data_IF_117826838657
#
_entry.id   IF_117826838657
#
_cell.length_a   1.000
_cell.length_b   1.000
_cell.length_c   1.000
_cell.angle_alpha   90.00
_cell.angle_beta   90.00
_cell.angle_gamma   90.00
#
_symmetry.space_group_name_H-M   'P 1'
#
loop_
_entity.id
_entity.type
_entity.pdbx_description
1 polymer ?
#
# COMPACT_ATOMS: atom_id res chain seq x y z
N UNK A 1 22.39 -22.32 2.96
CA UNK A 1 21.96 -21.40 3.66
C UNK A 1 19.96 -20.85 2.51
N UNK A 2 19.18 -21.19 2.91
CA UNK A 2 17.65 -21.00 2.26
C UNK A 2 16.60 -21.37 2.97
N UNK A 3 16.18 -20.67 3.73
CA UNK A 3 14.99 -20.19 4.20
C UNK A 3 14.11 -20.35 3.40
N UNK A 4 13.52 -20.46 1.94
CA UNK A 4 12.20 -20.83 1.27
C UNK A 4 11.13 -21.47 2.47
N UNK A 5 10.62 -19.77 2.77
CA UNK A 5 9.32 -20.28 3.39
C UNK A 5 8.31 -20.41 2.61
N UNK A 6 7.71 -21.75 2.61
CA UNK A 6 6.84 -22.64 2.21
C UNK A 6 5.41 -21.79 2.61
N UNK A 7 4.57 -20.57 2.04
CA UNK A 7 3.42 -20.38 2.17
C UNK A 7 2.58 -21.15 1.10
N UNK A 8 2.66 -22.38 1.85
CA UNK A 8 1.26 -22.95 0.76
C UNK A 8 -0.32 -22.05 0.87
N UNK A 9 0.01 -21.89 -0.69
CA UNK A 9 -1.45 -21.24 -0.98
C UNK A 9 -2.86 -22.00 -0.97
N UNK A 10 -3.54 -21.93 -0.33
CA UNK A 10 -4.93 -22.43 -0.59
C UNK A 10 -5.24 -21.38 -1.10
N UNK A 11 -6.03 -21.53 -2.24
CA UNK A 11 -6.84 -21.71 -3.40
C UNK A 11 -6.91 -19.62 -3.65
N UNK A 12 -7.34 -18.72 -2.86
CA UNK A 12 -7.77 -17.31 -2.88
C UNK A 12 -6.99 -16.21 -2.15
N UNK A 13 -5.59 -16.56 -2.14
CA UNK A 13 -4.36 -14.95 -1.68
C UNK A 13 -3.88 -15.39 -2.71
N UNK A 14 -3.88 -14.03 -2.93
CA UNK A 14 -2.75 -13.31 -4.26
C UNK A 14 -1.73 -13.21 -3.68
N UNK A 15 -0.74 -13.86 -4.45
CA UNK A 15 0.55 -14.02 -3.84
C UNK A 15 1.81 -12.43 -3.96
N UNK A 16 2.60 -12.13 -3.26
CA UNK A 16 3.28 -10.92 -3.20
C UNK A 16 3.60 -10.12 -4.62
N UNK A 17 2.93 -9.13 -4.94
CA UNK A 17 2.88 -8.46 -5.91
C UNK A 17 4.43 -7.27 -5.80
N UNK A 18 5.35 -6.73 -6.42
CA UNK A 18 6.03 -6.38 -6.43
C UNK A 18 5.89 -4.75 -7.17
N UNK A 19 5.54 -3.82 -6.52
CA UNK A 19 5.47 -2.46 -6.89
C UNK A 19 6.88 -1.95 -7.07
N UNK A 20 8.02 -1.55 -6.66
CA UNK A 20 9.25 -1.17 -7.16
C UNK A 20 10.31 -2.46 -6.35
N UNK A 21 11.77 -2.13 -6.45
CA UNK A 21 12.92 -2.54 -6.39
C UNK A 21 12.69 -2.78 -4.62
N UNK A 22 12.04 -1.68 -4.03
CA UNK A 22 12.09 -2.01 -2.34
C UNK A 22 10.52 -1.96 -1.53
N UNK A 23 9.96 -2.04 -2.72
CA UNK A 23 8.55 -2.39 -2.20
C UNK A 23 7.77 -3.42 -2.84
N UNK A 24 6.89 -4.01 -1.67
CA UNK A 24 5.73 -5.09 -2.12
C UNK A 24 4.64 -5.02 -1.62
N UNK A 25 3.43 -5.77 -2.50
CA UNK A 25 2.30 -5.66 -1.42
C UNK A 25 1.52 -7.05 -1.46
N UNK A 26 0.76 -7.63 -0.50
CA UNK A 26 0.09 -8.63 -0.15
C UNK A 26 -1.06 -8.73 0.09
N UNK A 27 -2.05 -9.39 -0.67
CA UNK A 27 -3.60 -9.86 -0.42
C UNK A 27 -3.29 -11.10 0.58
N UNK A 28 -3.43 -11.29 1.97
CA UNK A 28 -3.61 -12.01 3.00
C UNK A 28 -5.63 -12.45 2.48
N UNK A 29 -6.34 -11.96 2.28
CA UNK A 29 -7.58 -12.59 2.04
C UNK A 29 -8.27 -11.93 1.17
N UNK A 30 -9.26 -12.27 0.00
CA UNK A 30 -9.51 -12.07 -1.03
C UNK A 30 -10.65 -10.61 -1.22
N UNK A 31 -11.11 -10.24 0.30
CA UNK A 31 -11.75 -8.94 0.70
C UNK A 31 -10.95 -8.55 1.59
N UNK A 32 -9.85 -8.80 2.41
CA UNK A 32 -9.03 -8.06 3.33
C UNK A 32 -8.28 -7.19 2.56
N UNK A 33 -7.53 -6.19 3.19
CA UNK A 33 -6.78 -5.09 3.29
C UNK A 33 -5.54 -5.93 2.94
N UNK A 34 -5.24 -4.43 1.65
CA UNK A 34 -3.53 -5.09 1.14
C UNK A 34 -2.39 -4.60 2.17
N UNK A 35 -1.56 -5.28 2.50
CA UNK A 35 -0.52 -4.82 3.22
C UNK A 35 0.57 -4.16 2.15
N UNK A 36 1.09 -3.52 2.53
CA UNK A 36 2.48 -3.00 1.68
C UNK A 36 3.41 -3.35 2.64
N UNK A 37 4.63 -3.94 2.10
CA UNK A 37 5.99 -4.53 2.80
C UNK A 37 7.06 -3.82 2.25
N UNK A 38 7.90 -3.75 2.66
CA UNK A 38 9.40 -3.23 2.23
C UNK A 38 10.22 -4.77 1.50
N UNK A 39 11.07 -4.99 1.25
CA UNK A 39 12.19 -5.92 0.57
C UNK A 39 12.72 -7.00 1.46
N UNK A 40 12.80 -6.26 2.79
CA UNK A 40 12.86 -6.91 4.39
C UNK A 40 12.07 -7.50 5.04
N UNK A 41 10.85 -7.98 4.44
CA UNK A 41 9.57 -8.24 4.73
C UNK A 41 8.92 -7.78 6.30
N UNK A 42 9.07 -6.14 6.25
CA UNK A 42 8.16 -5.12 7.17
C UNK A 42 7.38 -4.61 6.31
N UNK A 43 6.03 -4.65 7.27
CA UNK A 43 5.08 -3.98 7.05
C UNK A 43 4.79 -2.85 7.02
N UNK A 44 4.90 -1.95 5.94
CA UNK A 44 4.84 -0.27 6.40
C UNK A 44 3.51 0.57 6.28
N UNK A 45 2.80 -0.29 6.23
CA UNK A 45 1.30 0.09 5.41
C UNK A 45 0.34 -0.52 5.33
N UNK A 46 -1.15 -0.45 4.93
CA UNK A 46 -2.23 -1.24 4.31
C UNK A 46 -3.07 -0.49 3.39
N UNK A 47 -3.30 -0.86 2.20
CA UNK A 47 -4.49 -0.48 1.74
C UNK A 47 -5.48 -0.93 1.74
N UNK A 48 -6.45 0.08 1.53
CA UNK A 48 -8.02 -0.63 1.67
C UNK A 48 -8.31 -0.24 -0.16
N UNK A 49 -8.73 -1.48 -0.33
CA UNK A 49 -9.43 -1.34 -1.92
C UNK A 49 -10.62 -0.92 -2.19
N UNK A 50 -11.45 -0.82 -0.84
CA UNK A 50 -12.87 0.02 -1.25
C UNK A 50 -13.05 1.53 -0.72
N UNK A 51 -11.52 2.16 0.13
CA UNK A 51 -11.90 3.49 -0.27
C UNK A 51 -10.35 4.14 -1.02
N UNK A 52 -10.04 3.39 -1.16
CA UNK A 52 -8.38 3.67 -2.13
C UNK A 52 -7.63 4.51 -1.30
N UNK A 53 -7.73 4.26 0.34
CA UNK A 53 -6.76 4.79 1.83
C UNK A 53 -5.90 3.90 1.79
N UNK A 54 -4.57 4.44 2.22
CA UNK A 54 -3.73 4.08 3.00
C UNK A 54 -3.06 4.68 3.85
N UNK A 55 -3.29 3.40 5.20
CA UNK A 55 -3.25 3.52 6.24
C UNK A 55 -1.79 3.13 6.51
N UNK A 56 -0.81 4.42 6.83
CA UNK A 56 0.54 4.13 6.66
C UNK A 56 0.58 3.71 8.59
N UNK A 57 1.09 2.79 8.69
CA UNK A 57 2.05 2.24 10.05
C UNK A 57 3.53 2.88 10.15
N UNK A 58 4.68 2.87 9.36
CA UNK A 58 5.67 3.39 9.24
C UNK A 58 6.09 4.44 8.44
N UNK A 59 7.04 5.68 8.97
CA UNK A 59 6.93 6.57 8.18
C UNK A 59 7.46 5.86 6.90
N UNK A 60 7.31 6.47 5.57
CA UNK A 60 7.94 5.98 4.63
C UNK A 60 8.06 7.64 3.18
N UNK A 61 9.04 7.77 3.06
CA UNK A 61 9.33 8.97 2.10
C UNK A 61 7.76 9.34 1.13
N UNK A 62 8.01 10.62 1.21
CA UNK A 62 6.89 11.39 0.43
C UNK A 62 6.85 10.74 -0.93
N UNK A 63 7.74 10.73 -1.83
CA UNK A 63 8.02 10.55 -2.95
C UNK A 63 7.52 8.34 -3.11
N UNK A 64 7.81 8.11 -2.51
CA UNK A 64 7.63 6.58 -2.23
C UNK A 64 6.04 6.51 -2.28
N UNK A 65 5.41 7.41 -0.84
CA UNK A 65 3.88 6.82 -0.85
C UNK A 65 3.12 7.45 -2.31
N UNK A 66 3.60 8.53 -3.23
CA UNK A 66 2.59 8.56 -4.60
C UNK A 66 3.00 7.44 -5.21
N UNK A 67 4.14 7.36 -5.17
CA UNK A 67 4.83 5.74 -6.50
C UNK A 67 3.76 4.61 -5.97
N UNK A 68 3.69 3.85 -4.67
CA UNK A 68 2.85 3.07 -3.92
C UNK A 68 1.51 3.38 -3.96
N UNK A 69 0.79 4.48 -4.04
CA UNK A 69 -0.33 4.83 -4.16
C UNK A 69 -0.86 4.30 -5.76
N UNK A 70 -0.03 5.15 -6.50
CA UNK A 70 -0.56 5.53 -7.64
C UNK A 70 -0.32 3.78 -8.21
N UNK A 71 0.69 2.85 -8.11
CA UNK A 71 0.86 2.11 -8.38
C UNK A 71 -1.13 0.94 -7.89
N UNK A 72 -1.46 0.96 -6.47
CA UNK A 72 -2.14 0.43 -5.92
C UNK A 72 -3.55 0.84 -6.66
N UNK A 73 -3.91 2.17 -7.02
CA UNK A 73 -4.65 2.60 -7.40
C UNK A 73 -4.73 1.90 -8.95
N UNK A 74 -3.99 1.65 -9.55
CA UNK A 74 -4.06 0.92 -11.06
C UNK A 74 -4.11 0.03 -10.53
N UNK A 75 -3.70 -1.24 -10.22
CA UNK A 75 -4.23 -2.35 -9.78
C UNK A 75 -5.21 -3.19 -9.05
N UNK A 76 -5.42 -2.12 -8.11
CA UNK A 76 -6.86 -2.42 -7.43
C UNK A 76 -7.82 -1.20 -7.52
N UNK A 77 -8.68 -1.18 -8.07
CA UNK A 77 -9.54 0.29 -8.46
C UNK A 77 -10.36 0.38 -7.44
N UNK A 78 -10.45 1.47 -6.45
CA UNK A 78 -10.91 1.45 -5.82
C UNK A 78 -12.52 1.67 -6.48
N UNK A 79 -13.35 0.69 -5.77
CA UNK A 79 -14.76 0.26 -5.94
C UNK A 79 -15.59 1.71 -5.32
N UNK A 80 -15.25 2.67 -4.94
CA UNK A 80 -16.09 3.75 -4.75
C UNK A 80 -15.65 5.25 -5.17
N UNK A 81 -15.18 4.80 -6.43
CA UNK A 81 -15.11 6.51 -7.31
C UNK A 81 -16.27 7.18 -7.48
N UNK A 82 -17.33 7.39 -6.24
CA UNK A 82 -18.28 8.37 -6.21
C UNK A 82 -18.90 9.19 -5.38
N UNK A 83 -17.61 9.44 -4.32
CA UNK A 83 -17.75 10.70 -3.69
C UNK A 83 -16.63 11.38 -2.88
N UNK A 84 -16.09 12.54 -3.80
CA UNK A 84 -15.38 13.54 -2.96
C UNK A 84 -14.16 13.06 -1.65
N UNK A 85 -13.23 13.26 -1.74
CA UNK A 85 -12.16 13.83 -1.16
C UNK A 85 -10.82 14.33 -1.80
N UNK A 86 -11.06 15.76 -1.73
CA UNK A 86 -9.86 16.71 -2.04
C UNK A 86 -8.33 16.10 -1.57
N UNK A 87 -7.14 16.44 -2.12
CA UNK A 87 -6.12 16.25 -0.96
C UNK A 87 -5.91 17.42 -0.03
N UNK A 88 -6.03 16.66 1.06
CA UNK A 88 -5.97 17.45 2.33
C UNK A 88 -3.93 17.74 2.30
N UNK A 89 -3.87 18.95 1.14
CA UNK A 89 -2.63 19.43 1.29
C UNK A 89 -2.49 20.00 3.10
N UNK A 90 -1.78 19.72 3.44
CA UNK A 90 -1.31 20.45 5.14
C UNK A 90 -0.24 21.33 4.49
N UNK A 91 -1.03 22.68 4.00
CA UNK A 91 -0.41 23.62 3.85
C UNK A 91 0.81 24.19 5.09
N UNK A 92 2.23 23.63 4.43
CA UNK A 92 3.28 24.27 4.96
C UNK A 92 3.26 26.09 5.42
N UNK A 93 3.17 26.27 6.84
CA UNK A 93 3.28 27.55 7.44
C UNK A 93 4.22 28.15 7.12
N UNK A 94 4.73 29.37 6.09
CA UNK A 94 5.53 29.50 6.39
C UNK A 94 5.77 30.67 7.79
N UNK A 95 7.14 30.81 7.84
CA UNK A 95 7.44 31.15 9.52
C UNK A 95 8.04 32.77 9.33
N UNK A 96 6.86 33.69 9.70
CA UNK A 96 7.33 34.91 9.22
C UNK A 96 8.46 35.39 10.77
N UNK A 97 9.28 36.35 10.09
CA UNK A 97 10.28 36.96 10.94
C UNK A 97 9.87 38.31 11.31
#
# INVERSE_FOLDING_TARGET
>A
MGLQTQLRYNGWVQGPQTINDSYYCLRSKPDGKISILTTNSYVVGEYDDKTGDIRWQRVVLANQKVVIQSYLHRHYPPKGDNNNNTPKETRKKPVAA
#
